data_IF_528639475070
#
_entry.id   IF_528639475070
#
_cell.length_a   1.000
_cell.length_b   1.000
_cell.length_c   1.000
_cell.angle_alpha   90.00
_cell.angle_beta   90.00
_cell.angle_gamma   90.00
#
_symmetry.space_group_name_H-M   'P 1'
#
loop_
_entity.id
_entity.type
_entity.pdbx_description
1 polymer ?
#
# COMPACT_ATOMS: atom_id res chain seq x y z
N UNK A 1 -8.98 -37.01 19.93
CA UNK A 1 -9.99 -36.37 19.35
C UNK A 1 -10.02 -35.17 20.44
N UNK A 2 -10.40 -35.21 21.67
CA UNK A 2 -11.22 -33.98 22.16
C UNK A 2 -9.80 -33.18 22.72
N UNK A 3 -8.68 -33.69 22.86
CA UNK A 3 -7.70 -32.74 23.21
C UNK A 3 -7.17 -31.75 22.32
N UNK A 4 -7.07 -32.33 21.30
CA UNK A 4 -6.52 -31.21 20.12
C UNK A 4 -7.71 -29.97 19.68
N UNK A 5 -9.07 -29.90 19.87
CA UNK A 5 -10.21 -28.81 19.91
C UNK A 5 -9.71 -28.23 21.47
N UNK A 6 -9.30 -28.64 22.10
CA UNK A 6 -9.54 -27.23 23.31
C UNK A 6 -7.90 -26.73 23.12
N UNK A 7 -6.24 -27.09 22.34
CA UNK A 7 -5.44 -26.58 22.15
C UNK A 7 -5.81 -25.50 21.36
N UNK A 8 -6.66 -25.84 19.98
CA UNK A 8 -7.05 -24.97 18.96
C UNK A 8 -7.91 -23.69 19.62
N UNK A 9 -9.00 -23.73 20.51
CA UNK A 9 -9.87 -23.25 21.36
C UNK A 9 -8.54 -22.31 22.23
N UNK A 10 -7.95 -22.49 22.74
CA UNK A 10 -6.89 -21.94 23.58
C UNK A 10 -5.95 -21.02 22.71
N UNK A 11 -5.32 -21.06 21.96
CA UNK A 11 -5.01 -20.33 20.93
C UNK A 11 -5.93 -19.40 20.08
N UNK A 12 -7.11 -19.83 19.80
CA UNK A 12 -7.57 -18.79 19.07
C UNK A 12 -8.47 -17.65 20.30
N UNK A 13 -8.15 -18.10 21.60
CA UNK A 13 -8.58 -16.92 22.63
C UNK A 13 -7.53 -15.72 23.34
N UNK A 14 -6.37 -16.11 22.16
CA UNK A 14 -5.42 -15.12 22.25
C UNK A 14 -5.95 -13.88 21.45
N UNK A 15 -5.58 -12.69 21.53
CA UNK A 15 -6.02 -11.53 20.83
C UNK A 15 -4.89 -11.68 19.94
N UNK A 16 -3.65 -11.83 19.53
CA UNK A 16 -2.93 -11.82 18.99
C UNK A 16 -3.37 -12.79 17.69
N UNK A 17 -3.27 -13.82 18.06
CA UNK A 17 -3.86 -15.00 17.04
C UNK A 17 -4.89 -14.71 16.29
N UNK A 18 -6.34 -14.11 16.83
CA UNK A 18 -7.36 -13.91 16.14
C UNK A 18 -6.51 -12.70 15.19
N UNK A 19 -6.23 -11.82 15.67
CA UNK A 19 -6.00 -10.79 14.72
C UNK A 19 -4.76 -11.07 13.66
N UNK A 20 -3.88 -11.64 14.17
CA UNK A 20 -3.45 -12.79 12.51
C UNK A 20 -4.27 -13.38 11.41
N UNK A 21 -4.73 -14.07 12.12
CA UNK A 21 -5.88 -15.03 11.43
C UNK A 21 -6.61 -14.23 10.34
N UNK A 22 -7.06 -13.15 11.02
CA UNK A 22 -8.13 -12.29 10.53
C UNK A 22 -7.17 -11.38 9.26
N UNK A 23 -6.21 -10.79 9.65
CA UNK A 23 -5.59 -9.86 8.72
C UNK A 23 -5.29 -11.32 7.39
N UNK A 24 -4.73 -12.45 7.59
CA UNK A 24 -3.92 -13.38 6.88
C UNK A 24 -5.20 -13.58 6.25
N UNK A 25 -6.53 -13.60 6.09
CA UNK A 25 -7.77 -14.12 5.64
C UNK A 25 -8.45 -12.81 4.91
N UNK A 26 -8.10 -11.83 5.57
CA UNK A 26 -8.60 -10.68 4.82
C UNK A 26 -7.48 -10.02 3.73
N UNK A 27 -5.90 -10.69 3.61
CA UNK A 27 -4.95 -10.25 2.70
C UNK A 27 -5.22 -11.56 1.81
N UNK A 28 -5.30 -12.92 1.94
CA UNK A 28 -5.82 -13.39 1.26
C UNK A 28 -6.58 -13.43 0.28
N UNK A 29 -8.54 -13.13 0.89
CA UNK A 29 -9.69 -12.53 0.22
C UNK A 29 -8.85 -11.13 -0.81
N UNK A 30 -8.00 -10.46 -0.37
CA UNK A 30 -7.69 -9.31 -1.15
C UNK A 30 -6.67 -9.75 -2.61
N UNK A 31 -6.02 -11.04 -2.20
CA UNK A 31 -5.27 -11.67 -3.50
C UNK A 31 -5.79 -11.85 -4.31
N UNK A 32 -7.41 -12.85 -4.19
CA UNK A 32 -8.62 -13.18 -4.64
C UNK A 32 -8.95 -12.16 -5.93
N UNK A 33 -9.52 -10.70 -4.82
CA UNK A 33 -10.27 -9.84 -5.37
C UNK A 33 -9.30 -9.37 -6.86
N UNK A 34 -7.86 -9.25 -6.42
CA UNK A 34 -7.01 -8.86 -7.61
C UNK A 34 -6.98 -9.41 -8.56
N UNK A 35 -6.90 -10.87 -8.01
CA UNK A 35 -7.15 -12.05 -9.67
C UNK A 35 -8.12 -11.88 -10.73
N UNK A 36 -9.29 -11.58 -10.15
CA UNK A 36 -10.83 -11.56 -10.59
C UNK A 36 -10.13 -9.84 -11.45
N UNK A 37 -10.19 -9.46 -10.39
CA UNK A 37 -9.73 -7.86 -11.37
C UNK A 37 -8.65 -7.87 -12.92
N UNK A 38 -7.82 -8.60 -12.43
CA UNK A 38 -7.16 -8.96 -13.96
C UNK A 38 -7.97 -9.75 -14.68
N UNK A 39 -8.59 -10.67 -14.64
CA UNK A 39 -9.10 -11.20 -15.58
C UNK A 39 -10.41 -10.32 -16.11
N UNK A 40 -10.86 -9.41 -15.22
CA UNK A 40 -11.87 -8.58 -15.80
C UNK A 40 -11.04 -7.29 -16.96
N UNK A 41 -10.41 -6.95 -16.43
CA UNK A 41 -9.00 -5.95 -17.48
C UNK A 41 -9.06 -6.68 -18.50
N UNK A 42 -8.17 -7.73 -18.63
CA UNK A 42 -8.07 -8.83 -19.81
C UNK A 42 -9.07 -8.44 -20.88
N UNK A 43 -10.61 -9.25 -20.05
CA UNK A 43 -12.02 -9.07 -20.95
C UNK A 43 -12.15 -7.08 -21.77
N UNK A 44 -11.96 -6.34 -20.70
CA UNK A 44 -12.52 -5.29 -21.38
C UNK A 44 -11.11 -4.11 -21.90
N UNK A 45 -9.93 -4.79 -21.96
CA UNK A 45 -8.81 -3.52 -22.30
C UNK A 45 -8.25 -4.93 -23.16
N UNK A 46 -8.49 -5.70 -23.32
CA UNK A 46 -7.63 -7.27 -24.38
C UNK A 46 -6.14 -7.06 -23.67
N UNK A 47 -5.42 -7.80 -24.39
CA UNK A 47 -4.31 -8.33 -24.17
C UNK A 47 -2.74 -7.35 -24.67
N UNK A 48 -3.31 -6.68 -25.04
CA UNK A 48 -2.56 -5.78 -25.53
C UNK A 48 -2.37 -3.90 -24.19
N UNK A 49 -3.76 -3.85 -24.05
CA UNK A 49 -3.96 -2.90 -22.69
C UNK A 49 -3.69 -3.58 -21.70
N UNK A 50 -4.01 -4.59 -21.06
CA UNK A 50 -2.89 -5.47 -19.88
C UNK A 50 -1.71 -5.78 -19.96
N UNK A 51 -1.38 -5.64 -20.93
CA UNK A 51 0.25 -5.49 -21.50
C UNK A 51 1.17 -4.07 -21.22
N UNK A 52 0.50 -3.18 -21.56
CA UNK A 52 0.43 -1.83 -21.13
C UNK A 52 0.78 -1.58 -19.86
N UNK A 53 -0.36 -2.05 -19.20
CA UNK A 53 -0.74 -1.76 -17.63
C UNK A 53 0.55 -2.97 -16.90
N UNK A 54 0.90 -3.53 -17.32
CA UNK A 54 1.78 -4.43 -16.68
C UNK A 54 3.05 -3.76 -16.41
N UNK A 55 3.56 -3.09 -18.08
CA UNK A 55 4.46 -2.20 -18.04
C UNK A 55 4.73 -1.02 -17.18
N UNK A 56 3.91 -0.37 -16.54
CA UNK A 56 3.46 0.87 -15.74
C UNK A 56 3.60 0.17 -14.41
N UNK A 57 3.74 -1.13 -13.87
CA UNK A 57 3.45 -1.58 -12.12
C UNK A 57 4.66 -1.06 -11.76
N UNK A 58 5.72 -1.81 -12.44
CA UNK A 58 7.02 -1.83 -11.58
C UNK A 58 7.22 -0.23 -11.18
N UNK A 59 7.49 0.51 -12.16
CA UNK A 59 7.34 1.77 -12.19
C UNK A 59 6.65 2.29 -11.04
N UNK A 60 5.47 2.60 -10.47
CA UNK A 60 4.45 2.47 -9.54
C UNK A 60 4.88 2.25 -8.20
N UNK A 61 5.40 0.95 -8.38
CA UNK A 61 5.94 0.29 -7.43
C UNK A 61 7.10 0.63 -6.84
N UNK A 62 8.15 1.04 -7.55
CA UNK A 62 9.18 1.76 -7.08
C UNK A 62 9.09 3.07 -6.31
N UNK A 63 7.75 3.75 -7.20
CA UNK A 63 7.49 5.05 -6.33
C UNK A 63 6.21 5.09 -5.21
N UNK A 64 5.60 3.90 -5.29
CA UNK A 64 4.98 3.45 -4.21
C UNK A 64 5.86 3.53 -2.75
N UNK A 65 7.07 2.01 -2.91
CA UNK A 65 7.69 1.73 -2.02
C UNK A 65 8.49 2.94 -1.41
N UNK A 66 8.99 3.99 -1.85
CA UNK A 66 9.80 5.20 -1.47
C UNK A 66 8.65 5.90 -0.96
N UNK A 67 7.62 6.34 -1.02
CA UNK A 67 6.05 7.01 -0.26
C UNK A 67 5.59 6.53 0.16
N UNK A 68 4.89 5.23 0.39
CA UNK A 68 4.42 4.55 1.11
C UNK A 68 5.58 3.38 2.61
N UNK A 69 5.98 2.70 1.93
CA UNK A 69 6.50 1.61 3.04
C UNK A 69 7.55 2.44 3.60
N UNK A 70 8.32 3.39 3.58
CA UNK A 70 9.26 4.19 4.65
C UNK A 70 8.50 5.10 5.42
N UNK A 71 7.59 5.38 5.11
CA UNK A 71 6.89 6.37 5.98
C UNK A 71 5.64 5.94 6.97
N UNK A 72 5.16 4.59 6.52
CA UNK A 72 4.21 3.82 7.13
C UNK A 72 5.30 2.95 8.58
N UNK A 73 6.66 2.40 8.13
CA UNK A 73 7.12 2.05 9.06
C UNK A 73 7.66 3.01 10.42
N UNK A 74 8.16 4.00 9.72
CA UNK A 74 8.43 5.08 10.41
C UNK A 74 7.62 6.04 11.14
N UNK A 75 6.49 5.94 11.04
CA UNK A 75 5.24 6.92 11.88
C UNK A 75 4.90 5.03 12.80
N UNK A 76 4.88 3.91 12.26
CA UNK A 76 4.39 3.19 13.76
C UNK A 76 5.58 2.49 14.57
N UNK A 77 6.97 3.01 14.29
CA UNK A 77 7.60 3.36 15.35
C UNK A 77 7.45 4.53 16.13
N UNK A 78 7.16 5.20 15.64
CA UNK A 78 7.40 6.71 16.04
C UNK A 78 6.19 6.46 17.58
N UNK A 79 5.18 6.30 16.64
CA UNK A 79 3.41 6.01 17.30
C UNK A 79 3.70 4.94 18.49
N UNK A 80 4.41 4.25 19.02
CA UNK A 80 4.72 2.74 19.56
C UNK A 80 5.58 3.48 20.46
N UNK A 81 6.79 4.82 20.39
CA UNK A 81 7.91 4.78 20.97
C UNK A 81 7.20 5.49 22.13
N UNK A 82 5.82 7.02 21.70
CA UNK A 82 5.70 8.20 21.93
C UNK A 82 4.48 7.99 22.48
N UNK A 83 3.89 7.06 23.41
CA UNK A 83 2.49 7.06 23.23
C UNK A 83 1.97 8.57 23.74
N UNK A 84 2.56 8.94 24.52
CA UNK A 84 1.39 10.96 24.63
C UNK A 84 1.51 11.74 23.58
N UNK A 85 2.23 11.37 22.47
CA UNK A 85 2.11 12.89 21.05
C UNK A 85 1.89 11.88 20.15
N UNK A 86 0.93 10.69 20.14
CA UNK A 86 0.25 10.25 18.43
C UNK A 86 -0.26 11.18 17.79
N UNK A 87 -1.23 11.73 18.24
CA UNK A 87 -1.63 12.73 16.91
C UNK A 87 -0.85 13.67 16.31
N UNK A 88 -0.09 14.48 17.10
CA UNK A 88 1.44 14.93 16.80
C UNK A 88 1.78 14.54 15.83
N UNK A 89 2.56 13.21 15.74
CA UNK A 89 3.28 12.30 15.03
C UNK A 89 2.23 11.98 13.93
N UNK A 90 1.26 11.64 14.01
CA UNK A 90 0.51 11.29 12.54
C UNK A 90 -0.08 12.76 11.39
N UNK A 91 0.25 13.34 12.30
CA UNK A 91 -0.30 14.89 11.84
C UNK A 91 1.04 15.48 10.51
N UNK A 92 1.83 15.39 11.62
CA UNK A 92 3.35 15.32 10.95
C UNK A 92 3.67 14.35 9.79
N UNK A 93 3.59 13.26 10.32
CA UNK A 93 3.96 11.69 9.23
C UNK A 93 3.05 12.18 7.66
N UNK A 94 1.76 12.64 7.94
CA UNK A 94 0.94 12.93 7.26
C UNK A 94 1.32 14.05 6.01
N UNK A 95 1.73 14.98 6.85
CA UNK A 95 2.65 16.86 6.15
C UNK A 95 3.41 16.11 5.23
N UNK A 96 4.49 15.65 5.67
CA UNK A 96 5.93 14.77 5.22
C UNK A 96 5.88 14.47 4.34
N UNK A 97 4.85 12.85 4.43
CA UNK A 97 4.48 12.49 3.34
C UNK A 97 3.51 12.81 1.88
N UNK A 98 2.83 13.33 2.59
CA UNK A 98 1.96 14.57 1.25
C UNK A 98 2.76 15.40 0.69
N UNK A 99 3.68 15.92 1.22
CA UNK A 99 4.49 16.88 0.63
C UNK A 99 5.44 16.35 -0.32
N UNK A 100 6.47 15.41 -0.25
CA UNK A 100 7.24 14.50 -1.04
C UNK A 100 6.37 13.62 -1.76
N UNK A 101 5.38 12.82 -1.73
CA UNK A 101 4.15 12.68 -2.81
C UNK A 101 3.82 13.31 -3.54
N UNK A 102 3.01 14.88 -3.17
CA UNK A 102 3.29 15.75 -4.07
C UNK A 102 4.29 15.92 -4.98
N UNK A 103 5.57 16.19 -4.75
CA UNK A 103 6.31 16.55 -5.91
C UNK A 103 6.83 15.41 -6.52
N UNK A 104 6.65 14.13 -6.39
CA UNK A 104 6.93 12.49 -6.83
C UNK A 104 5.61 13.29 -7.75
N UNK A 105 4.46 12.98 -7.87
CA UNK A 105 3.31 13.70 -8.39
C UNK A 105 3.67 14.49 -9.53
N UNK A 106 4.48 15.43 -8.94
CA UNK A 106 4.41 16.56 -10.22
C UNK A 106 5.73 16.42 -10.95
N UNK A 107 6.33 15.50 -11.04
CA UNK A 107 7.50 15.09 -11.61
C UNK A 107 7.05 14.05 -12.28
N UNK A 108 6.80 12.81 -12.06
CA UNK A 108 5.55 11.70 -12.85
C UNK A 108 5.22 12.36 -13.23
N UNK A 109 4.18 13.41 -13.10
CA UNK A 109 3.44 13.86 -14.44
C UNK A 109 3.90 14.58 -15.17
N UNK A 110 4.91 15.79 -15.12
CA UNK A 110 5.66 16.41 -15.89
C UNK A 110 6.40 15.66 -17.07
N UNK A 111 7.20 14.62 -16.21
CA UNK A 111 8.33 13.81 -17.36
C UNK A 111 7.74 12.78 -17.55
N UNK A 112 6.04 12.68 -17.94
CA UNK A 112 5.47 11.67 -18.50
C UNK A 112 5.72 10.85 -19.37
N UNK A 113 6.00 11.78 -20.67
CA UNK A 113 6.46 11.74 -22.15
C UNK A 113 7.59 10.76 -22.02
N UNK A 114 8.84 11.58 -21.31
CA UNK A 114 10.13 10.99 -21.32
C UNK A 114 10.19 9.32 -20.59
N UNK A 115 9.40 9.25 -19.26
CA UNK A 115 9.23 7.84 -18.85
C UNK A 115 8.87 6.84 -20.15
N UNK A 116 8.05 7.38 -20.44
CA UNK A 116 7.08 6.28 -21.46
C UNK A 116 8.11 6.35 -22.75
N UNK A 117 8.58 7.23 -23.60
CA UNK A 117 9.34 6.74 -24.57
C UNK A 117 10.94 5.93 -24.01
N UNK A 118 11.39 6.78 -23.10
CA UNK A 118 12.85 6.53 -22.97
C UNK A 118 13.20 5.32 -21.43
N UNK A 119 11.95 5.19 -21.03
CA UNK A 119 12.16 3.87 -19.81
C UNK A 119 11.32 2.65 -20.12
N UNK A 120 10.04 3.28 -20.80
CA UNK A 120 9.07 1.80 -20.91
C UNK A 120 9.00 1.79 -22.29
N UNK A 121 9.44 2.40 -23.63
CA UNK A 121 9.63 2.68 -25.02
C UNK A 121 8.77 2.46 -25.77
N UNK A 122 7.38 2.48 -24.84
CA UNK A 122 6.07 2.70 -25.51
C UNK A 122 5.26 4.05 -25.19
N UNK A 123 5.12 4.55 -26.12
CA UNK A 123 4.31 6.16 -25.95
C UNK A 123 3.01 5.78 -25.92
N UNK A 124 2.53 4.68 -26.23
CA UNK A 124 0.78 4.58 -25.48
C UNK A 124 0.76 4.47 -24.07
N UNK A 125 1.61 4.01 -23.20
CA UNK A 125 1.88 4.20 -21.61
C UNK A 125 1.69 5.80 -21.41
N UNK A 126 2.10 6.94 -21.83
CA UNK A 126 1.99 8.31 -21.29
C UNK A 126 0.90 8.53 -20.95
N UNK A 127 -0.40 8.38 -20.99
CA UNK A 127 -1.63 8.79 -20.21
C UNK A 127 -2.04 7.78 -19.31
N UNK A 128 -1.47 6.21 -19.37
CA UNK A 128 -1.18 5.86 -18.57
C UNK A 128 -0.53 6.14 -16.88
N UNK A 129 0.85 6.36 -17.07
CA UNK A 129 1.47 6.98 -16.19
C UNK A 129 1.22 8.45 -15.85
N UNK A 130 0.59 9.30 -16.59
CA UNK A 130 0.00 10.80 -15.83
C UNK A 130 -1.37 10.06 -15.17
N UNK A 131 -2.28 9.39 -15.29
CA UNK A 131 -3.38 8.99 -14.59
C UNK A 131 -2.72 8.56 -12.92
N UNK A 132 -1.77 7.47 -13.02
CA UNK A 132 -1.09 7.09 -12.26
C UNK A 132 -0.42 7.60 -10.98
N UNK A 133 0.22 8.34 -11.88
CA UNK A 133 0.50 9.50 -10.85
C UNK A 133 -0.12 10.28 -10.06
N UNK A 134 -1.38 10.58 -10.27
CA UNK A 134 -2.21 11.07 -8.89
C UNK A 134 -3.13 9.74 -7.94
N UNK A 135 -2.60 8.34 -8.33
CA UNK A 135 -2.91 7.49 -6.91
C UNK A 135 -1.51 7.86 -6.22
N UNK A 136 -0.61 8.37 -6.36
CA UNK A 136 0.42 8.38 -5.12
C UNK A 136 0.49 9.10 -4.00
N UNK A 137 -0.55 10.29 -4.51
CA UNK A 137 -0.96 11.34 -2.96
C UNK A 137 -1.96 10.28 -2.36
N UNK A 138 -3.18 9.90 -2.94
CA UNK A 138 -3.89 9.12 -1.76
C UNK A 138 -3.12 7.63 -0.73
N UNK A 139 -2.48 7.20 -1.15
CA UNK A 139 -1.80 6.13 -1.24
C UNK A 139 -0.67 6.48 -0.06
N UNK A 140 0.21 7.58 -0.22
CA UNK A 140 0.98 8.02 0.32
C UNK A 140 0.03 8.37 2.23
N UNK A 141 -1.21 9.09 1.77
CA UNK A 141 -2.00 9.43 3.14
C UNK A 141 -2.22 8.41 3.65
N UNK A 142 -3.14 7.41 2.86
CA UNK A 142 -3.24 6.10 3.28
C UNK A 142 -2.39 5.20 4.43
N UNK A 143 -1.58 5.38 3.72
CA UNK A 143 0.37 4.82 4.35
C UNK A 143 0.64 5.12 5.52
N UNK A 144 -0.02 6.32 5.95
CA UNK A 144 0.64 6.65 6.93
C UNK A 144 -0.50 6.57 8.27
N UNK A 145 -1.74 6.30 7.54
CA UNK A 145 -3.04 5.93 8.35
C UNK A 145 -2.58 4.57 8.99
N UNK A 146 -2.45 4.02 8.75
CA UNK A 146 -2.00 2.62 8.51
C UNK A 146 -0.88 2.40 9.29
N UNK A 147 -0.02 2.86 9.21
CA UNK A 147 1.08 3.10 10.00
C UNK A 147 0.65 3.57 11.49
N UNK A 148 0.22 4.87 11.66
CA UNK A 148 -0.36 4.92 12.82
C UNK A 148 -1.08 3.68 13.00
N UNK A 149 -2.03 2.95 12.83
CA UNK A 149 -3.01 2.16 13.50
C UNK A 149 -1.70 0.67 13.74
N UNK A 150 -1.02 0.42 13.62
CA UNK A 150 -0.16 -0.60 13.18
C UNK A 150 0.60 -0.11 14.46
N UNK A 151 1.77 1.31 14.56
CA UNK A 151 1.78 1.17 15.90
C UNK A 151 0.86 1.63 17.18
N UNK A 152 -0.50 1.73 17.32
CA UNK A 152 -1.21 1.25 18.09
C UNK A 152 -1.34 0.14 18.71
N UNK A 153 -1.08 -0.63 17.70
CA UNK A 153 -1.68 -1.79 17.76
C UNK A 153 -0.38 -2.35 18.59
N UNK A 154 0.72 -2.03 18.21
CA UNK A 154 2.06 -3.36 19.16
C UNK A 154 2.27 -2.14 20.31
N UNK A 155 1.83 -1.37 20.40
CA UNK A 155 1.65 -0.79 22.15
C UNK A 155 0.51 -1.15 23.27
N UNK A 156 -0.55 -2.04 22.28
CA UNK A 156 -1.70 -2.69 22.83
C UNK A 156 -1.47 -3.92 23.54
N UNK A 157 -0.16 -4.65 22.90
CA UNK A 157 0.16 -6.06 23.10
C UNK A 157 1.17 -5.73 24.18
N UNK A 158 0.80 -6.03 25.52
CA UNK A 158 1.60 -6.84 26.50
C UNK A 158 2.64 -7.70 26.13
#
# INVERSE_FOLDING_TARGET
MTGDFLIVKKYLSNPLVTGTIFLTLAGTTSRFMGFFFRIFLNNVMGSTGLGLYQLVIPLMSVCMSLCCNGFQTATSKLVAEKPQNRQIILICAIIMSATIALLLTIIMYSNANYISLCILSEPRCTELVKALSFSILPAAIHSCINGYYYGCLLYTSP
#
